data_IF_461413275902
#
_entry.id   IF_461413275902
#
_cell.length_a   1.000
_cell.length_b   1.000
_cell.length_c   1.000
_cell.angle_alpha   90.00
_cell.angle_beta   90.00
_cell.angle_gamma   90.00
#
_symmetry.space_group_name_H-M   'P 1'
#
loop_
_entity.id
_entity.type
_entity.pdbx_description
1 polymer ?
#
# COMPACT_ATOMS: atom_id res chain seq x y z
N UNK A 1 -3.60 -13.93 42.38
CA UNK A 1 -1.78 -14.33 41.91
C UNK A 1 -2.30 -14.40 40.01
N UNK A 2 -2.69 -15.57 39.77
CA UNK A 2 -3.29 -16.27 38.24
C UNK A 2 -3.88 -15.13 37.38
N UNK A 3 -5.01 -14.50 37.97
CA UNK A 3 -5.34 -13.74 37.01
C UNK A 3 -4.81 -12.95 36.40
N UNK A 4 -3.94 -12.11 37.12
CA UNK A 4 -3.17 -11.02 36.37
C UNK A 4 -1.73 -11.13 35.38
N UNK A 5 -1.48 -12.61 35.60
CA UNK A 5 -0.60 -12.88 34.42
C UNK A 5 -1.43 -12.93 32.83
N UNK A 6 -2.94 -13.77 32.70
CA UNK A 6 -3.87 -13.16 31.81
C UNK A 6 -4.46 -12.36 31.06
N UNK A 7 -4.19 -11.28 31.58
CA UNK A 7 -4.37 -9.76 32.02
C UNK A 7 -3.19 -9.11 30.72
N UNK A 8 -2.03 -9.63 31.19
CA UNK A 8 -0.44 -8.62 30.88
C UNK A 8 -0.04 -9.28 29.23
N UNK A 9 -0.53 -10.72 29.35
CA UNK A 9 -0.55 -11.71 28.31
C UNK A 9 -1.38 -11.24 27.18
N UNK A 10 -2.38 -10.97 27.39
CA UNK A 10 -3.33 -10.39 26.60
C UNK A 10 -3.36 -9.15 26.04
N UNK A 11 -2.72 -8.16 26.92
CA UNK A 11 -2.22 -6.75 26.83
C UNK A 11 -1.08 -6.58 25.51
N UNK A 12 -0.19 -7.39 25.95
CA UNK A 12 1.30 -7.75 25.64
C UNK A 12 0.82 -8.02 23.37
N UNK A 13 0.47 -9.12 23.79
CA UNK A 13 -0.60 -9.99 22.82
C UNK A 13 -1.59 -8.56 21.44
N UNK A 14 -2.37 -7.43 22.32
CA UNK A 14 -3.18 -6.49 21.44
C UNK A 14 -1.65 -5.61 21.28
N UNK A 15 -0.60 -4.86 22.16
CA UNK A 15 0.12 -4.49 21.51
C UNK A 15 0.51 -4.49 20.49
N UNK A 16 1.13 -5.44 20.16
CA UNK A 16 2.03 -6.58 19.13
C UNK A 16 1.20 -6.31 17.91
N UNK A 17 0.14 -6.69 17.76
CA UNK A 17 -1.07 -6.31 17.13
C UNK A 17 -1.14 -4.89 15.93
N UNK A 18 -1.08 -4.15 17.13
CA UNK A 18 -1.38 -2.81 16.95
C UNK A 18 0.30 -2.06 16.09
N UNK A 19 1.27 -2.87 16.98
CA UNK A 19 2.60 -2.53 16.58
C UNK A 19 2.71 -2.63 14.94
N UNK A 20 2.12 -4.30 14.67
CA UNK A 20 2.19 -4.86 12.90
C UNK A 20 1.44 -4.18 12.11
N UNK A 21 -0.08 -3.41 12.54
CA UNK A 21 -0.83 -2.69 12.06
C UNK A 21 0.06 -1.53 12.00
N UNK A 22 0.53 -1.07 12.49
CA UNK A 22 1.46 0.42 12.14
C UNK A 22 2.67 -0.03 11.20
N UNK A 23 3.69 -0.90 11.43
CA UNK A 23 4.34 -0.96 10.72
C UNK A 23 4.09 -1.29 8.95
N UNK A 24 2.98 -2.41 8.48
CA UNK A 24 3.19 -2.48 7.44
C UNK A 24 2.42 -1.48 6.43
N UNK A 25 1.57 -0.68 6.78
CA UNK A 25 1.03 0.50 6.30
C UNK A 25 2.65 1.45 6.03
N UNK A 26 3.22 1.68 6.91
CA UNK A 26 4.41 2.67 7.12
C UNK A 26 5.54 2.27 5.81
N UNK A 27 5.48 0.85 6.37
CA UNK A 27 6.83 0.11 4.97
C UNK A 27 6.14 -0.05 3.33
N UNK A 28 4.93 -0.07 3.43
CA UNK A 28 3.93 -0.12 2.40
C UNK A 28 3.83 1.24 1.50
N UNK A 29 3.62 2.56 2.63
CA UNK A 29 3.77 3.73 1.89
C UNK A 29 5.60 4.06 1.51
N UNK A 30 6.21 3.60 2.73
CA UNK A 30 7.79 4.13 1.96
C UNK A 30 8.14 3.20 0.77
N UNK A 31 7.38 1.80 0.25
CA UNK A 31 7.82 1.57 -0.95
C UNK A 31 6.88 2.02 -2.36
N UNK A 32 5.71 2.39 -2.18
CA UNK A 32 4.91 3.37 -3.03
C UNK A 32 5.43 4.43 -3.01
N UNK A 33 5.95 4.97 -2.27
CA UNK A 33 6.89 6.56 -2.46
C UNK A 33 7.99 6.68 -3.49
N UNK A 34 8.75 5.50 -2.75
CA UNK A 34 10.53 5.43 -3.46
C UNK A 34 10.23 5.00 -4.79
N UNK A 35 9.40 4.16 -5.16
CA UNK A 35 9.31 3.45 -6.56
C UNK A 35 8.45 4.65 -7.60
N UNK A 36 6.69 4.42 -6.84
CA UNK A 36 6.11 5.28 -7.95
C UNK A 36 6.43 6.91 -7.94
N UNK A 37 6.79 7.69 -7.05
CA UNK A 37 7.47 8.75 -7.03
C UNK A 37 8.99 9.29 -7.50
N UNK A 38 9.82 8.80 -7.17
CA UNK A 38 11.38 8.14 -7.00
C UNK A 38 12.02 7.83 -8.20
N UNK A 39 11.84 6.43 -8.02
CA UNK A 39 12.43 5.57 -9.24
C UNK A 39 11.65 5.89 -10.60
N UNK A 40 10.64 5.96 -10.81
CA UNK A 40 9.70 5.86 -11.90
C UNK A 40 10.24 6.76 -12.84
N UNK A 41 10.00 8.44 -12.90
CA UNK A 41 10.75 9.27 -13.25
C UNK A 41 11.95 9.65 -13.10
N UNK A 42 12.96 9.33 -12.09
CA UNK A 42 14.19 9.45 -12.29
C UNK A 42 15.23 8.72 -13.25
N UNK A 43 14.36 7.26 -13.41
CA UNK A 43 15.01 6.60 -14.14
C UNK A 43 15.14 6.73 -16.01
N UNK A 44 14.56 7.71 -16.27
CA UNK A 44 14.46 8.22 -17.32
C UNK A 44 15.84 9.66 -17.49
N UNK A 45 15.87 9.79 -16.35
CA UNK A 45 17.25 11.02 -16.41
C UNK A 45 18.34 10.39 -16.85
N UNK A 46 18.52 8.85 -16.44
CA UNK A 46 19.79 8.15 -16.54
C UNK A 46 20.65 8.22 -17.61
N UNK A 47 21.51 8.61 -17.81
CA UNK A 47 22.42 8.81 -19.20
C UNK A 47 22.53 6.85 -20.18
N UNK A 48 21.75 7.49 -21.28
CA UNK A 48 21.94 6.40 -21.90
C UNK A 48 20.55 5.38 -22.61
N UNK A 49 19.51 5.98 -21.11
CA UNK A 49 18.38 5.63 -20.91
C UNK A 49 17.93 5.92 -22.65
N UNK A 50 16.92 4.92 -23.21
CA UNK A 50 15.71 4.99 -24.08
C UNK A 50 14.09 4.83 -23.01
N UNK A 51 13.50 5.39 -24.12
CA UNK A 51 11.75 4.90 -23.96
C UNK A 51 11.54 3.41 -23.58
N UNK A 52 11.32 2.93 -24.65
CA UNK A 52 11.55 1.52 -24.39
C UNK A 52 11.77 0.42 -23.39
N UNK A 53 13.13 0.95 -23.20
CA UNK A 53 13.95 0.45 -22.15
C UNK A 53 13.24 0.76 -20.73
N UNK A 54 13.30 2.40 -20.39
CA UNK A 54 12.56 2.44 -19.11
C UNK A 54 11.35 1.78 -19.02
N UNK A 55 10.34 2.06 -19.90
CA UNK A 55 8.68 1.19 -19.78
C UNK A 55 9.00 -0.17 -19.36
N UNK A 56 10.07 -0.74 -20.55
CA UNK A 56 10.64 -2.38 -20.35
C UNK A 56 10.87 -2.42 -18.29
N UNK A 57 12.04 -2.06 -17.84
CA UNK A 57 12.09 -1.65 -16.32
C UNK A 57 11.09 -1.17 -15.57
N UNK A 58 10.15 -0.69 -15.60
CA UNK A 58 8.87 0.21 -15.47
C UNK A 58 7.94 -1.24 -14.89
N UNK A 59 7.62 -1.99 -15.87
CA UNK A 59 7.00 -3.25 -16.15
C UNK A 59 7.57 -4.11 -14.67
N UNK A 60 8.60 -4.61 -15.34
CA UNK A 60 8.74 -5.36 -13.91
C UNK A 60 9.01 -5.01 -12.36
N UNK A 61 9.62 -4.01 -12.72
CA UNK A 61 9.60 -3.18 -11.25
C UNK A 61 8.06 -3.44 -10.38
N UNK A 62 7.00 -2.38 -11.38
CA UNK A 62 5.89 -2.56 -10.83
C UNK A 62 5.34 -3.59 -10.68
N UNK A 63 5.11 -4.61 -11.78
CA UNK A 63 4.77 -6.44 -11.36
C UNK A 63 5.43 -6.93 -10.19
N UNK A 64 6.31 -6.48 -9.83
CA UNK A 64 7.14 -6.98 -8.39
C UNK A 64 6.43 -6.42 -7.23
N UNK A 65 6.28 -4.86 -7.31
CA UNK A 65 6.11 -3.75 -6.49
C UNK A 65 4.13 -4.29 -6.17
N UNK A 66 3.34 -4.22 -7.70
CA UNK A 66 1.71 -5.15 -6.53
C UNK A 66 1.72 -5.98 -6.48
N UNK A 67 2.59 -7.21 -6.44
CA UNK A 67 3.01 -8.41 -5.85
C UNK A 67 3.01 -8.37 -4.30
N UNK A 68 4.34 -7.76 -4.16
CA UNK A 68 4.37 -7.03 -2.67
C UNK A 68 3.16 -6.40 -1.88
N UNK A 69 2.72 -5.66 -2.62
CA UNK A 69 1.52 -4.94 -2.17
C UNK A 69 0.00 -5.44 -1.94
N UNK A 70 0.11 -6.93 -2.74
CA UNK A 70 -0.93 -7.65 -2.52
C UNK A 70 -0.64 -8.43 -1.38
N UNK A 71 0.84 -9.02 -1.24
CA UNK A 71 1.15 -9.46 0.01
C UNK A 71 0.81 -8.54 1.77
N UNK A 72 0.70 -7.52 1.27
CA UNK A 72 1.02 -6.61 2.74
C UNK A 72 -0.49 -6.72 2.83
N UNK A 73 -1.17 -6.81 1.43
CA UNK A 73 -2.45 -6.31 2.12
C UNK A 73 -3.29 -7.58 2.45
N UNK A 74 -2.95 -8.73 1.64
CA UNK A 74 -3.54 -10.02 2.77
C UNK A 74 -2.79 -9.93 4.27
N UNK A 75 -1.55 -9.91 4.36
CA UNK A 75 -1.09 -10.09 5.83
C UNK A 75 -1.93 -8.71 7.03
N UNK A 76 -1.93 -7.91 6.29
CA UNK A 76 -2.68 -6.87 7.07
C UNK A 76 -3.97 -7.10 7.00
N UNK A 77 -4.80 -7.62 6.11
CA UNK A 77 -6.30 -8.68 6.51
C UNK A 77 -6.93 -9.12 7.50
N UNK A 78 -5.16 -10.69 7.38
CA UNK A 78 -5.43 -11.08 8.35
C UNK A 78 -5.47 -10.43 10.12
N UNK A 79 -4.31 -9.61 9.79
CA UNK A 79 -4.24 -9.03 11.52
C UNK A 79 -5.41 -8.43 11.85
N UNK A 80 -6.56 -7.73 11.09
CA UNK A 80 -7.56 -7.21 11.13
C UNK A 80 -8.18 -8.01 11.68
N UNK A 81 -8.65 -9.09 11.19
CA UNK A 81 -9.56 -9.76 11.36
C UNK A 81 -9.89 -11.39 11.70
N UNK A 82 -8.40 -11.46 12.10
CA UNK A 82 -7.70 -12.41 13.14
C UNK A 82 -6.53 -12.22 13.53
N UNK A 83 -6.92 -12.70 15.45
CA UNK A 83 -8.20 -13.29 15.81
C UNK A 83 -9.43 -12.58 16.34
N UNK A 84 -10.48 -12.75 16.86
CA UNK A 84 -11.51 -12.03 17.06
C UNK A 84 -11.76 -10.71 18.09
N UNK A 85 -10.83 -11.40 18.69
CA UNK A 85 -10.22 -10.59 19.87
C UNK A 85 -9.83 -9.19 19.47
N UNK A 86 -9.10 -8.78 18.37
CA UNK A 86 -9.06 -8.15 18.27
C UNK A 86 -9.46 -7.47 16.69
N UNK A 87 -10.36 -7.79 16.11
CA UNK A 87 -11.33 -7.23 14.90
C UNK A 87 -11.29 -6.01 14.92
N UNK A 88 -11.22 -5.13 13.58
CA UNK A 88 -11.61 -4.17 13.40
C UNK A 88 -13.02 -3.78 13.67
N UNK A 89 -13.53 -2.42 13.52
CA UNK A 89 -14.65 -2.23 13.45
C UNK A 89 -14.98 -0.37 12.84
N UNK A 90 -15.98 -0.19 12.50
CA UNK A 90 -16.51 1.42 12.17
C UNK A 90 -15.31 2.12 11.26
N UNK A 91 -14.52 3.23 12.06
CA UNK A 91 -13.41 3.78 10.61
C UNK A 91 -12.70 3.13 10.31
N UNK A 92 -11.76 1.96 11.13
CA UNK A 92 -10.47 0.98 10.70
C UNK A 92 -11.33 0.61 9.81
N UNK A 93 -12.67 -0.27 9.74
CA UNK A 93 -13.11 -1.33 8.74
C UNK A 93 -13.21 -0.46 7.32
N UNK A 94 -14.02 0.90 7.58
CA UNK A 94 -13.99 1.95 5.79
C UNK A 94 -12.53 1.88 5.67
N UNK A 95 -11.39 2.73 6.15
CA UNK A 95 -10.63 2.35 5.40
C UNK A 95 -9.57 1.44 5.04
N UNK A 96 -9.48 0.17 5.85
CA UNK A 96 -9.49 -1.25 5.03
C UNK A 96 -9.64 -1.40 3.88
N UNK A 97 -11.23 -1.18 3.95
CA UNK A 97 -12.28 -1.05 2.72
C UNK A 97 -11.81 -0.61 1.31
N UNK A 98 -11.67 0.84 1.59
CA UNK A 98 -11.19 2.05 0.73
C UNK A 98 -9.99 1.53 0.47
N UNK A 99 -9.13 0.76 1.24
CA UNK A 99 -7.44 0.44 0.65
C UNK A 99 -7.99 -0.99 -0.38
N UNK A 100 -8.65 -1.78 0.11
CA UNK A 100 -8.59 -3.17 -0.51
C UNK A 100 -9.53 -2.76 -2.48
N UNK A 101 -10.32 -1.21 -1.89
CA UNK A 101 -10.88 -1.05 -3.50
C UNK A 101 -9.68 -0.50 -3.97
N UNK A 102 -9.04 0.41 -3.71
CA UNK A 102 -8.47 1.24 -4.57
C UNK A 102 -6.92 0.53 -5.11
N UNK A 103 -6.59 -0.88 -4.39
CA UNK A 103 -6.13 -1.46 -4.77
C UNK A 103 -6.42 -2.72 -5.74
N UNK A 104 -7.88 -3.08 -5.50
CA UNK A 104 -8.36 -3.92 -6.68
C UNK A 104 -8.79 -2.95 -8.24
N UNK A 105 -9.26 -1.69 -8.23
CA UNK A 105 -9.20 -0.78 -8.98
C UNK A 105 -8.18 -0.75 -9.81
N UNK A 106 -7.10 -0.31 -9.35
CA UNK A 106 -5.72 -0.08 -9.66
C UNK A 106 -5.00 -1.29 -10.67
N UNK A 107 -5.04 -2.55 -9.99
CA UNK A 107 -4.59 -4.13 -10.35
C UNK A 107 -6.05 -4.27 -11.47
N UNK A 108 -7.07 -4.10 -11.94
CA UNK A 108 -7.87 -4.88 -12.74
C UNK A 108 -8.64 -3.89 -13.88
N UNK A 109 -8.50 -2.25 -13.29
CA UNK A 109 -9.33 -1.53 -14.10
C UNK A 109 -8.13 -0.38 -14.91
N UNK A 110 -6.58 -0.17 -13.85
CA UNK A 110 -5.96 0.89 -14.17
C UNK A 110 -4.64 0.38 -15.36
N UNK A 111 -4.22 -0.87 -14.37
CA UNK A 111 -2.86 -1.47 -14.97
C UNK A 111 -2.98 -2.50 -16.29
N UNK A 112 -4.45 -3.18 -16.97
CA UNK A 112 -4.13 -3.44 -17.92
C UNK A 112 -4.14 -2.67 -19.19
N UNK A 113 -4.85 -1.18 -19.49
CA UNK A 113 -4.79 -0.65 -20.54
C UNK A 113 -3.10 0.27 -20.57
N UNK A 114 -2.63 0.10 -19.13
CA UNK A 114 -1.38 0.64 -19.59
C UNK A 114 -0.32 -0.18 -19.69
N UNK A 115 -0.31 -1.65 -19.74
CA UNK A 115 0.84 -2.73 -19.76
C UNK A 115 0.58 -2.65 -21.30
N UNK A 116 -1.11 -2.55 -22.30
CA UNK A 116 -1.42 -2.69 -23.62
C UNK A 116 -0.58 -1.90 -24.55
N UNK A 117 -0.87 -0.32 -23.94
CA UNK A 117 -0.12 0.81 -24.24
C UNK A 117 2.03 0.57 -24.52
N UNK A 118 2.48 0.20 -23.31
CA UNK A 118 3.48 -0.23 -23.22
C UNK A 118 3.55 -1.53 -23.99
N UNK A 119 2.76 -2.86 -24.22
CA UNK A 119 3.31 -3.34 -25.79
C UNK A 119 3.53 -2.72 -27.12
N UNK A 120 2.27 -1.96 -27.12
CA UNK A 120 2.13 -1.09 -28.59
C UNK A 120 4.05 -0.19 -28.69
N UNK A 121 4.50 0.72 -27.43
CA UNK A 121 5.65 1.32 -27.33
C UNK A 121 7.10 0.34 -27.66
N UNK A 122 7.31 -0.55 -27.06
CA UNK A 122 8.03 -1.45 -27.22
C UNK A 122 8.10 -2.42 -28.71
N UNK A 123 6.51 -2.09 -29.82
CA UNK A 123 6.78 -2.55 -30.76
C UNK A 123 6.88 -1.39 -31.84
N UNK A 124 7.54 -0.43 -31.19
CA UNK A 124 7.97 0.64 -32.19
C UNK A 124 6.80 1.42 -32.13
N UNK A 125 5.59 1.31 -31.90
CA UNK A 125 4.21 2.34 -32.38
C UNK A 125 4.15 3.23 -31.19
N UNK A 126 4.06 4.90 -31.77
CA UNK A 126 3.69 5.76 -30.97
C UNK A 126 2.22 6.04 -30.53
N UNK A 127 1.48 5.42 -29.35
CA UNK A 127 -0.13 5.43 -29.31
C UNK A 127 -0.43 6.92 -28.70
N UNK A 128 0.48 7.75 -28.39
CA UNK A 128 0.22 9.19 -28.08
C UNK A 128 0.13 9.56 -26.54
N UNK A 129 -0.84 10.41 -26.41
CA UNK A 129 -0.97 10.61 -24.89
C UNK A 129 -2.13 9.61 -24.41
N UNK A 130 -2.03 9.13 -23.09
CA UNK A 130 -3.52 8.70 -22.47
C UNK A 130 -3.60 9.06 -21.04
N UNK A 131 -5.15 9.01 -20.53
CA UNK A 131 -5.29 9.49 -19.50
C UNK A 131 -4.92 8.71 -17.79
N UNK A 132 -4.88 7.57 -18.63
CA UNK A 132 -4.81 5.88 -17.92
C UNK A 132 -3.71 6.29 -16.66
N UNK A 133 -2.34 7.04 -17.13
CA UNK A 133 -1.42 7.17 -16.15
C UNK A 133 -1.44 8.16 -15.01
N UNK A 134 -2.73 9.21 -15.21
CA UNK A 134 -2.76 10.31 -14.32
C UNK A 134 -3.61 9.83 -13.39
N UNK A 135 -4.88 8.79 -13.67
CA UNK A 135 -5.63 7.62 -13.32
C UNK A 135 -4.55 7.12 -12.14
N UNK A 136 -3.39 6.52 -13.08
CA UNK A 136 -2.60 5.45 -11.75
C UNK A 136 -2.22 6.37 -10.82
N UNK A 137 -2.08 7.10 -10.91
CA UNK A 137 -1.12 8.70 -10.31
C UNK A 137 -2.27 9.26 -9.11
N UNK A 138 -3.46 8.91 -9.43
CA UNK A 138 -4.36 9.42 -8.31
C UNK A 138 -4.56 8.23 -7.76
N UNK A 139 -4.42 6.64 -8.03
CA UNK A 139 -4.82 5.84 -7.06
C UNK A 139 -3.40 5.67 -5.91
N UNK A 140 -2.25 6.04 -6.73
CA UNK A 140 -0.90 5.55 -5.88
C UNK A 140 -1.11 6.71 -4.54
N UNK A 141 -1.72 8.33 -5.02
CA UNK A 141 -1.94 9.24 -3.99
C UNK A 141 -2.64 8.66 -2.90
N UNK A 142 -4.03 8.59 -3.50
CA UNK A 142 -4.85 7.57 -2.51
C UNK A 142 -4.58 6.56 -1.90
N UNK A 143 -3.70 5.56 -2.55
CA UNK A 143 -3.50 4.43 -1.67
C UNK A 143 -2.55 5.40 -0.04
N UNK A 144 -1.28 6.43 -0.80
CA UNK A 144 -0.69 6.96 0.52
C UNK A 144 -1.19 7.60 1.31
N UNK A 145 -2.58 8.48 0.99
CA UNK A 145 -3.29 9.22 1.87
C UNK A 145 -3.72 8.10 3.44
N UNK A 146 -4.38 6.85 2.64
CA UNK A 146 -4.94 6.23 3.37
C UNK A 146 -3.84 4.98 4.15
N UNK A 147 -2.80 4.69 3.50
CA UNK A 147 -1.93 4.29 4.70
C UNK A 147 -1.62 5.45 5.53
N UNK A 148 -1.73 6.95 5.85
CA UNK A 148 -1.33 7.58 6.58
C UNK A 148 -2.32 7.66 7.56
N UNK A 149 -3.39 7.82 7.49
CA UNK A 149 -5.13 7.52 7.95
C UNK A 149 -4.45 6.21 8.62
N UNK A 150 -4.52 4.99 8.60
CA UNK A 150 -4.34 3.80 8.94
C UNK A 150 -3.16 3.57 9.95
N UNK A 151 -2.31 4.25 9.77
CA UNK A 151 -1.02 4.39 10.62
C UNK A 151 -1.15 5.32 11.79
N UNK A 152 -1.94 6.48 11.41
CA UNK A 152 -1.99 7.27 12.50
C UNK A 152 -3.06 6.37 13.59
N UNK A 153 -3.72 5.82 12.66
CA UNK A 153 -5.47 5.13 13.48
C UNK A 153 -4.44 3.86 14.61
N UNK A 154 -3.65 3.34 14.68
CA UNK A 154 -2.29 2.51 15.09
C UNK A 154 -2.03 2.83 16.13
N UNK A 155 -1.03 3.92 15.62
CA UNK A 155 -0.08 4.71 16.56
C UNK A 155 -1.30 5.25 17.83
N UNK A 156 -2.41 5.44 17.58
CA UNK A 156 -2.96 6.50 18.75
C UNK A 156 -3.71 5.45 19.51
N UNK A 157 -3.89 3.65 19.28
CA UNK A 157 -4.03 2.63 19.65
C UNK A 157 -2.95 2.34 20.80
N UNK A 158 -1.53 2.29 20.31
CA UNK A 158 -0.53 2.18 20.76
C UNK A 158 -0.23 3.16 22.08
N UNK A 159 -0.54 4.37 21.83
CA UNK A 159 0.07 5.26 23.13
C UNK A 159 -1.07 5.23 24.44
N UNK A 160 -0.60 5.50 25.32
CA UNK A 160 -1.33 5.51 26.61
C UNK A 160 -2.44 6.56 26.43
N UNK A 161 -3.69 6.51 26.93
CA UNK A 161 -4.56 7.03 27.40
C UNK A 161 -4.55 8.36 27.71
N UNK A 162 -4.10 9.70 27.28
CA UNK A 162 -3.94 10.87 28.03
C UNK A 162 -4.44 11.12 29.02
N UNK A 163 -4.39 10.70 30.38
CA UNK A 163 -5.20 11.04 31.45
C UNK A 163 -5.67 12.88 30.89
N UNK A 164 -7.02 12.98 31.31
CA UNK A 164 -7.56 14.23 31.39
C UNK A 164 -7.80 14.77 32.73
N UNK A 165 -6.69 15.55 32.92
CA UNK A 165 -6.74 16.82 34.26
C UNK A 165 -8.12 17.53 33.84
#
# INVERSE_FOLDING_TARGET
>A
MSADAGTEAAERRRISTELWRLVLPVLWFGMVAAISFIEAPLKFQAPGITIPLGLGIGRLVFAVLNLVEAAILLVYTLLCFWPAATRIAGARLWSWMALLLVFVFKLTVVRPPLNARTDLVLQGADPGQSPWHYVYIVCDLATLVLLVVVAVSAARAVLPAKSRR
#
